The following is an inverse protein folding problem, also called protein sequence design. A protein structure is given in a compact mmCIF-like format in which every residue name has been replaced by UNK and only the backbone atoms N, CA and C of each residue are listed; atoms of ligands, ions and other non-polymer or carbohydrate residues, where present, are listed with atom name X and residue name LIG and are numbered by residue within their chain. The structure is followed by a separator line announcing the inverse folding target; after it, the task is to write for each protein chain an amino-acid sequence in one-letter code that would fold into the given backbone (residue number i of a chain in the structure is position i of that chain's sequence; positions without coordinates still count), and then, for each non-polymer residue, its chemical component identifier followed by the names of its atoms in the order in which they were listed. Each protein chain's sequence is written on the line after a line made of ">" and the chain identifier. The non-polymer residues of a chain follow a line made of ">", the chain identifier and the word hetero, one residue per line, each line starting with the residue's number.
data_IF_371439665715
#
_entry.id   IF_371439665715
#
_cell.length_a   1.000
_cell.length_b   1.000
_cell.length_c   1.000
_cell.angle_alpha   90.00
_cell.angle_beta   90.00
_cell.angle_gamma   90.00
#
_symmetry.space_group_name_H-M   'P 1'
#
loop_
_entity.id
_entity.type
_entity.pdbx_description
1 polymer ?
#
# COMPACT_ATOMS: atom_id res chain seq x y z
N UNK A 1 35.05 30.85 -7.95
CA UNK A 1 35.17 29.71 -6.80
C UNK A 1 33.66 29.38 -5.98
N UNK A 2 33.33 30.20 -5.56
CA UNK A 2 32.43 29.88 -3.97
C UNK A 2 31.26 29.57 -4.70
N UNK A 3 30.78 30.49 -6.04
CA UNK A 3 29.20 30.21 -6.32
C UNK A 3 28.73 28.19 -6.26
N UNK A 4 30.28 27.65 -7.43
CA UNK A 4 30.09 26.62 -7.32
C UNK A 4 29.70 25.58 -6.55
N UNK A 5 30.30 26.06 -5.40
CA UNK A 5 30.06 25.00 -4.15
C UNK A 5 28.64 25.72 -3.69
N UNK A 6 27.59 26.67 -3.77
CA UNK A 6 27.01 26.97 -3.41
C UNK A 6 25.66 26.79 -4.18
N UNK A 7 26.39 26.02 -5.50
CA UNK A 7 25.22 25.20 -6.63
C UNK A 7 24.81 24.11 -6.10
N UNK A 8 26.37 23.78 -6.14
CA UNK A 8 26.48 21.74 -5.51
C UNK A 8 25.77 21.36 -4.59
N UNK A 9 25.68 22.50 -3.42
CA UNK A 9 25.44 22.45 -1.95
C UNK A 9 24.04 22.31 -2.08
N UNK A 10 23.23 22.83 -2.99
CA UNK A 10 21.85 22.89 -3.55
C UNK A 10 21.12 22.19 -3.73
N UNK A 11 22.25 21.43 -4.88
CA UNK A 11 21.71 20.23 -5.62
C UNK A 11 21.81 19.50 -5.04
N UNK A 12 22.39 18.91 -4.33
CA UNK A 12 22.43 18.15 -3.15
C UNK A 12 21.28 18.12 -1.69
N UNK A 13 20.89 19.07 -1.58
CA UNK A 13 20.17 19.34 -0.56
C UNK A 13 18.43 19.25 -1.31
N UNK A 14 18.50 19.54 -2.71
CA UNK A 14 17.43 19.00 -3.31
C UNK A 14 16.47 17.40 -3.52
N UNK A 15 18.38 16.70 -4.14
CA UNK A 15 18.03 15.45 -4.21
C UNK A 15 17.80 14.81 -2.83
N UNK A 16 18.87 15.09 -1.78
CA UNK A 16 18.26 14.65 -0.11
C UNK A 16 16.66 14.57 0.46
N UNK A 17 16.58 15.91 -0.10
CA UNK A 17 14.78 16.31 0.51
C UNK A 17 14.15 14.79 -0.38
N UNK A 18 14.24 14.70 -1.67
CA UNK A 18 13.44 14.11 -2.27
C UNK A 18 13.46 12.91 -1.96
N UNK A 19 14.86 12.17 -1.65
CA UNK A 19 15.08 10.82 -1.28
C UNK A 19 14.04 10.36 0.14
N UNK A 20 14.14 11.38 0.61
CA UNK A 20 13.34 11.43 2.17
C UNK A 20 11.66 11.27 2.09
N UNK A 21 11.20 11.98 1.18
CA UNK A 21 9.63 12.08 0.88
C UNK A 21 9.15 10.75 0.10
N UNK A 22 10.10 10.11 -0.75
CA UNK A 22 9.65 9.13 -1.62
C UNK A 22 9.21 7.82 -0.27
N UNK A 23 9.85 7.58 0.38
CA UNK A 23 9.81 6.32 1.27
C UNK A 23 8.33 6.82 2.72
N UNK A 24 8.27 7.63 2.62
CA UNK A 24 7.27 8.13 3.83
C UNK A 24 5.67 8.46 2.79
N UNK A 25 5.84 8.64 1.26
CA UNK A 25 5.03 8.75 0.96
C UNK A 25 4.22 7.41 0.36
N UNK A 26 5.38 6.49 0.27
CA UNK A 26 5.17 5.03 -0.27
C UNK A 26 4.33 4.24 1.11
N UNK A 27 4.72 4.69 2.53
CA UNK A 27 4.46 3.95 3.65
C UNK A 27 2.95 4.42 4.10
N UNK A 28 2.55 5.77 3.34
CA UNK A 28 1.50 6.51 3.57
C UNK A 28 0.53 5.42 2.65
N UNK A 29 0.89 5.30 1.21
CA UNK A 29 0.00 4.52 0.17
C UNK A 29 0.02 3.32 0.91
N UNK A 30 0.76 2.70 1.25
CA UNK A 30 0.12 1.03 1.93
C UNK A 30 -0.66 0.85 3.07
N UNK A 31 -0.24 2.23 3.95
CA UNK A 31 -1.56 2.43 4.88
C UNK A 31 -2.69 2.51 4.14
N UNK A 32 -2.93 3.04 3.52
CA UNK A 32 -4.23 3.53 2.66
C UNK A 32 -4.82 2.54 2.15
N UNK A 33 -4.04 1.67 0.89
CA UNK A 33 -4.40 0.49 0.32
C UNK A 33 -4.57 -0.79 1.58
N UNK A 34 -3.66 -0.94 2.38
CA UNK A 34 -3.94 -1.79 3.60
C UNK A 34 -5.61 -1.79 4.08
N UNK A 35 -6.04 -0.27 4.46
CA UNK A 35 -7.04 0.01 5.02
C UNK A 35 -8.51 -0.32 3.94
N UNK A 36 -8.46 0.11 2.75
CA UNK A 36 -9.51 -0.11 1.99
C UNK A 36 -9.54 -1.49 1.54
N UNK A 37 -8.03 -2.29 1.37
CA UNK A 37 -8.56 -3.90 1.45
C UNK A 37 -8.97 -4.81 2.58
N UNK A 38 -8.88 -4.02 4.09
CA UNK A 38 -9.08 -4.42 5.40
C UNK A 38 -10.62 -4.31 5.09
N UNK A 39 -11.25 -3.37 4.16
CA UNK A 39 -12.95 -3.20 4.54
C UNK A 39 -13.58 -4.01 3.44
N UNK A 40 -12.38 -4.25 2.05
CA UNK A 40 -12.82 -5.04 1.21
C UNK A 40 -12.97 -6.16 1.47
N UNK A 41 -12.40 -6.97 2.56
CA UNK A 41 -12.20 -7.96 3.03
C UNK A 41 -13.20 -8.17 4.01
N UNK A 42 -13.59 -7.19 4.39
CA UNK A 42 -14.99 -7.67 5.62
C UNK A 42 -15.83 -7.37 5.10
N UNK A 43 -16.30 -6.41 4.04
CA UNK A 43 -17.20 -7.22 3.35
C UNK A 43 -17.39 -8.18 2.60
N UNK A 44 -16.54 -8.60 2.10
CA UNK A 44 -16.32 -10.40 1.69
C UNK A 44 -16.74 -11.29 1.83
N UNK A 45 -16.57 -11.22 3.52
CA UNK A 45 -16.69 -12.03 4.88
C UNK A 45 -18.11 -11.78 4.65
N UNK A 46 -18.35 -10.75 5.44
CA UNK A 46 -19.97 -10.69 6.00
C UNK A 46 -20.91 -10.98 4.57
N UNK A 47 -20.60 -10.58 3.44
CA UNK A 47 -21.61 -11.75 2.37
C UNK A 47 -21.23 -13.44 2.43
N UNK A 48 -19.46 -13.85 2.33
CA UNK A 48 -18.92 -14.75 1.69
C UNK A 48 -19.36 -15.40 2.74
N UNK A 49 -19.49 -15.42 4.00
CA UNK A 49 -19.68 -15.90 5.56
C UNK A 49 -21.15 -16.55 5.29
N UNK A 50 -22.37 -16.08 4.75
CA UNK A 50 -23.40 -16.41 4.72
C UNK A 50 -23.50 -18.02 3.62
N UNK A 51 -22.15 -17.76 2.86
CA UNK A 51 -21.81 -19.40 1.83
C UNK A 51 -20.87 -20.01 2.58
N UNK A 52 -20.78 -20.25 3.66
CA UNK A 52 -19.11 -20.51 4.38
C UNK A 52 -17.96 -20.00 4.00
N UNK A 53 -17.40 -19.33 3.02
CA UNK A 53 -16.67 -18.43 2.65
C UNK A 53 -15.70 -17.27 3.68
N UNK A 54 -14.81 -17.56 4.60
CA UNK A 54 -14.21 -16.80 5.50
C UNK A 54 -12.98 -16.62 5.31
N UNK A 55 -12.32 -15.46 5.09
CA UNK A 55 -10.93 -14.95 4.55
C UNK A 55 -10.34 -14.70 5.71
N UNK A 56 -8.96 -14.90 6.57
CA UNK A 56 -8.55 -14.46 7.03
C UNK A 56 -8.30 -12.92 6.54
N UNK A 57 -8.58 -11.57 7.68
CA UNK A 57 -8.12 -10.45 7.35
C UNK A 57 -6.71 -10.36 8.06
N UNK A 58 -5.60 -10.61 7.46
CA UNK A 58 -4.22 -10.10 7.80
C UNK A 58 -3.58 -8.56 7.06
N UNK A 59 -2.53 -8.39 7.53
CA UNK A 59 -1.81 -7.38 6.90
C UNK A 59 -1.76 -7.46 5.21
N UNK A 60 -1.13 -8.39 4.98
CA UNK A 60 -0.69 -9.11 3.68
C UNK A 60 -2.25 -8.91 3.07
N UNK A 61 -2.80 -10.42 3.28
CA UNK A 61 -4.41 -10.25 2.53
C UNK A 61 -5.36 -8.74 2.38
N UNK A 62 -5.07 -7.89 3.47
CA UNK A 62 -5.69 -6.29 3.41
C UNK A 62 -4.76 -5.64 2.06
N UNK A 63 -3.58 -5.94 2.24
CA UNK A 63 -2.79 -5.00 1.36
C UNK A 63 -3.41 -5.75 -0.19
N UNK A 64 -2.97 -6.62 -0.51
CA UNK A 64 -3.36 -7.64 -1.77
C UNK A 64 -4.63 -7.53 -2.11
N UNK A 65 -6.00 -7.55 -1.45
CA UNK A 65 -7.71 -6.87 -1.37
C UNK A 65 -7.45 -5.49 -2.34
N UNK A 66 -6.58 -4.44 -1.20
CA UNK A 66 -6.69 -3.43 -1.40
C UNK A 66 -6.16 -2.98 -2.91
N UNK A 67 -4.84 -3.51 -3.65
CA UNK A 67 -4.39 -3.19 -4.39
C UNK A 67 -5.10 -3.98 -5.74
N UNK A 68 -5.62 -4.97 -5.68
CA UNK A 68 -5.79 -5.84 -6.87
C UNK A 68 -7.80 -5.75 -6.32
N UNK A 69 -8.47 -5.65 -5.40
CA UNK A 69 -9.44 -5.75 -5.50
C UNK A 69 -10.40 -6.96 -4.82
N UNK A 70 -11.53 -6.73 -5.94
CA UNK A 70 -12.59 -8.30 -5.63
C UNK A 70 -12.00 -9.28 -6.57
N UNK A 71 -10.88 -8.70 -7.56
CA UNK A 71 -10.00 -10.25 -8.34
C UNK A 71 -8.85 -10.66 -7.52
N UNK A 72 -7.79 -9.80 -6.74
CA UNK A 72 -7.55 -10.32 -5.55
C UNK A 72 -8.30 -11.27 -4.47
N UNK A 73 -9.23 -11.34 -3.79
CA UNK A 73 -10.12 -11.99 -2.92
C UNK A 73 -10.40 -13.26 -4.00
N UNK A 74 -11.27 -12.95 -5.34
CA UNK A 74 -11.03 -14.22 -5.85
C UNK A 74 -9.92 -15.41 -6.29
N UNK A 75 -8.57 -14.85 -6.22
CA UNK A 75 -7.11 -15.84 -6.83
C UNK A 75 -7.25 -16.32 -5.21
N UNK A 76 -7.10 -15.44 -3.76
CA UNK A 76 -6.96 -15.71 -2.46
C UNK A 76 -8.27 -16.81 -2.34
N UNK A 77 -9.08 -16.64 -2.64
CA UNK A 77 -9.99 -18.38 -2.53
C UNK A 77 -9.67 -19.47 -3.40
N UNK A 78 -8.69 -18.82 -4.63
CA UNK A 78 -8.88 -19.87 -5.79
C UNK A 78 -7.50 -20.75 -4.85
N UNK A 79 -6.41 -19.82 -4.28
CA UNK A 79 -5.09 -20.37 -4.27
C UNK A 79 -4.95 -21.07 -2.64
N UNK A 80 -6.15 -20.96 -2.27
CA UNK A 80 -6.61 -21.50 -0.80
C UNK A 80 -6.23 -22.83 -0.20
#
# INVERSE_FOLDING_TARGET
>A
MPLLGVLVGFILLLIFGKLLVLPVKVLVRLLLNGLAGAVTLFLVNLVGGMFGLHLEITALNALIAGFFGVPGVIVMLLLR
#
